data_IF_201832553326
#
_entry.id   IF_201832553326
#
_cell.length_a   1.000
_cell.length_b   1.000
_cell.length_c   1.000
_cell.angle_alpha   90.00
_cell.angle_beta   90.00
_cell.angle_gamma   90.00
#
_symmetry.space_group_name_H-M   'P 1'
#
loop_
_entity.id
_entity.type
_entity.pdbx_description
1 polymer ?
#
# COMPACT_ATOMS: atom_id res chain seq x y z
N UNK A 1 17.63 -52.32 -61.75
CA UNK A 1 17.89 -52.96 -63.08
C UNK A 1 17.79 -52.36 -64.03
N UNK A 2 18.30 -51.70 -64.87
CA UNK A 2 18.27 -51.22 -66.44
C UNK A 2 17.50 -49.55 -66.27
N UNK A 3 18.01 -48.41 -66.98
CA UNK A 3 19.02 -48.11 -68.12
C UNK A 3 19.04 -46.94 -68.18
N UNK A 4 20.97 -46.70 -68.41
CA UNK A 4 21.08 -45.41 -68.69
C UNK A 4 20.21 -44.26 -70.12
N UNK A 5 20.95 -43.23 -70.58
CA UNK A 5 21.48 -42.58 -71.47
C UNK A 5 20.84 -42.10 -72.49
N UNK A 6 21.72 -40.61 -73.45
CA UNK A 6 21.47 -39.74 -74.09
C UNK A 6 20.63 -38.91 -74.35
N UNK A 7 20.74 -37.41 -74.73
CA UNK A 7 21.99 -36.57 -74.74
C UNK A 7 21.70 -35.05 -75.04
N UNK A 8 22.68 -34.10 -75.10
CA UNK A 8 22.83 -32.71 -75.96
C UNK A 8 21.69 -31.82 -76.25
N UNK A 9 21.77 -30.78 -75.89
CA UNK A 9 21.33 -29.80 -77.42
C UNK A 9 20.91 -28.36 -76.61
N UNK A 10 21.89 -27.57 -76.87
CA UNK A 10 21.20 -25.89 -76.18
C UNK A 10 21.15 -25.24 -78.03
N UNK A 11 20.97 -24.02 -77.83
CA UNK A 11 19.72 -23.00 -77.62
C UNK A 11 18.81 -22.32 -78.42
N UNK A 12 17.91 -21.57 -78.42
CA UNK A 12 16.75 -21.05 -79.16
C UNK A 12 16.87 -19.75 -79.14
N UNK A 13 17.61 -19.28 -79.77
CA UNK A 13 17.48 -17.47 -79.60
C UNK A 13 16.05 -16.72 -79.67
N UNK A 14 15.14 -16.00 -79.29
CA UNK A 14 13.91 -15.10 -79.83
C UNK A 14 13.99 -14.07 -78.74
N UNK A 15 14.34 -13.20 -79.46
CA UNK A 15 14.15 -11.29 -78.67
C UNK A 15 12.91 -11.05 -79.71
N UNK A 16 11.74 -10.63 -78.98
CA UNK A 16 11.65 -8.95 -78.66
C UNK A 16 10.40 -8.39 -77.48
N UNK A 17 10.63 -7.46 -76.84
CA UNK A 17 10.45 -6.32 -76.65
C UNK A 17 8.83 -6.61 -76.15
N UNK A 18 8.61 -5.62 -74.81
CA UNK A 18 7.27 -5.87 -73.97
C UNK A 18 6.46 -6.51 -73.34
N UNK A 19 6.77 -7.02 -71.93
CA UNK A 19 5.39 -6.45 -71.15
C UNK A 19 5.98 -5.60 -69.81
N UNK A 20 5.71 -5.36 -69.68
CA UNK A 20 6.42 -3.63 -68.50
C UNK A 20 5.71 -4.22 -67.26
N UNK A 21 6.06 -4.24 -66.02
CA UNK A 21 5.73 -4.25 -64.70
C UNK A 21 4.91 -5.22 -64.48
N UNK A 22 5.41 -5.88 -63.25
CA UNK A 22 5.30 -6.00 -62.19
C UNK A 22 6.29 -6.34 -61.19
N UNK A 23 7.55 -5.60 -60.78
CA UNK A 23 8.23 -5.56 -59.47
C UNK A 23 8.06 -4.53 -58.66
N UNK A 24 8.11 -5.15 -57.52
CA UNK A 24 7.94 -4.34 -56.06
C UNK A 24 6.64 -3.21 -55.84
N UNK A 25 6.01 -4.65 -55.01
CA UNK A 25 5.51 -4.38 -53.97
C UNK A 25 5.15 -5.68 -52.92
N UNK A 26 5.27 -5.38 -51.55
CA UNK A 26 4.78 -6.01 -50.57
C UNK A 26 5.95 -6.73 -49.76
N UNK A 27 6.66 -6.06 -49.41
CA UNK A 27 7.49 -6.71 -48.36
C UNK A 27 7.58 -5.47 -47.10
N UNK A 28 6.73 -4.31 -47.17
CA UNK A 28 6.73 -3.07 -46.35
C UNK A 28 5.66 -3.31 -45.10
N UNK A 29 4.10 -3.92 -45.01
CA UNK A 29 3.52 -4.18 -43.86
C UNK A 29 3.92 -4.52 -42.66
N UNK A 30 4.71 -5.61 -42.80
CA UNK A 30 5.04 -6.90 -42.15
C UNK A 30 6.24 -6.01 -40.86
N UNK A 31 7.39 -4.88 -41.61
CA UNK A 31 7.93 -4.38 -41.20
C UNK A 31 7.42 -2.95 -40.29
N UNK A 32 6.34 -2.47 -40.95
CA UNK A 32 5.65 -1.17 -40.20
C UNK A 32 4.93 -1.68 -39.29
N UNK A 33 4.37 -2.87 -39.56
CA UNK A 33 3.39 -3.60 -37.87
C UNK A 33 4.00 -3.81 -36.78
N UNK A 34 5.60 -4.54 -37.13
CA UNK A 34 6.11 -4.56 -35.96
C UNK A 34 6.88 -3.61 -35.61
N UNK A 35 7.30 -2.66 -35.91
CA UNK A 35 7.63 -1.03 -36.00
C UNK A 35 6.88 -0.11 -35.03
N UNK A 36 5.28 -0.42 -35.60
CA UNK A 36 4.44 0.09 -34.54
C UNK A 36 4.16 -0.20 -33.71
N UNK A 37 4.04 -1.72 -33.54
CA UNK A 37 3.86 -2.77 -31.67
C UNK A 37 5.24 -2.66 -30.80
N UNK A 38 6.10 -2.55 -31.69
CA UNK A 38 7.38 -1.94 -30.88
C UNK A 38 7.52 -0.34 -29.95
N UNK A 39 7.03 0.94 -30.83
CA UNK A 39 6.97 2.06 -30.39
C UNK A 39 5.49 1.53 -29.11
N UNK A 40 4.40 1.20 -29.43
CA UNK A 40 3.20 0.77 -28.52
C UNK A 40 3.64 0.08 -27.01
N UNK A 41 4.44 -1.02 -27.53
CA UNK A 41 5.30 -1.54 -26.22
C UNK A 41 6.25 -0.66 -25.87
N UNK A 42 6.86 0.00 -26.13
CA UNK A 42 8.11 1.03 -25.67
C UNK A 42 7.31 2.64 -24.59
N UNK A 43 5.88 2.39 -25.21
CA UNK A 43 5.29 3.80 -24.74
C UNK A 43 4.80 2.95 -23.01
N UNK A 44 4.29 2.32 -23.55
CA UNK A 44 3.20 1.35 -22.13
C UNK A 44 3.87 1.18 -20.95
N UNK A 45 5.42 0.53 -21.53
CA UNK A 45 6.66 0.45 -20.02
C UNK A 45 7.40 1.62 -20.11
N UNK A 46 7.23 2.84 -20.58
CA UNK A 46 8.04 4.17 -20.37
C UNK A 46 7.14 4.79 -19.15
N UNK A 47 5.40 4.55 -19.49
CA UNK A 47 4.69 4.81 -18.65
C UNK A 47 5.20 4.58 -16.77
N UNK A 48 5.76 3.43 -16.45
CA UNK A 48 5.73 2.71 -15.47
C UNK A 48 6.87 3.07 -14.79
N UNK A 49 8.07 3.45 -15.47
CA UNK A 49 9.27 4.26 -15.04
C UNK A 49 9.06 5.56 -14.95
N UNK A 50 8.21 6.53 -15.53
CA UNK A 50 8.10 7.95 -15.35
C UNK A 50 7.15 7.95 -13.89
N UNK A 51 6.30 6.89 -13.01
CA UNK A 51 5.19 6.81 -12.33
C UNK A 51 5.99 6.39 -11.07
N UNK A 52 7.10 5.10 -11.22
CA UNK A 52 7.95 4.91 -10.45
C UNK A 52 9.13 6.09 -10.01
N UNK A 53 9.48 7.04 -10.92
CA UNK A 53 10.72 7.76 -11.01
C UNK A 53 10.06 9.22 -9.95
N UNK A 54 9.31 9.19 -10.57
CA UNK A 54 8.76 10.71 -9.83
C UNK A 54 6.99 10.70 -9.10
N UNK A 55 6.51 9.85 -9.64
CA UNK A 55 4.89 9.85 -8.61
C UNK A 55 5.32 9.18 -7.31
N UNK A 56 6.23 8.04 -7.50
CA UNK A 56 6.20 7.39 -6.11
C UNK A 56 7.29 8.23 -5.22
N UNK A 57 8.03 8.80 -5.72
CA UNK A 57 9.19 9.33 -4.89
C UNK A 57 9.03 10.82 -4.39
N UNK A 58 7.82 11.40 -5.46
CA UNK A 58 6.87 12.58 -4.72
C UNK A 58 6.45 12.53 -3.33
N UNK A 59 5.09 11.59 -3.46
CA UNK A 59 4.38 11.13 -2.77
C UNK A 59 4.62 10.42 -1.61
N UNK A 60 5.97 9.74 -1.51
CA UNK A 60 6.18 9.01 -0.09
C UNK A 60 7.54 9.89 0.13
N UNK A 61 7.56 11.18 -0.44
CA UNK A 61 8.44 12.35 0.31
C UNK A 61 7.28 13.06 1.15
N UNK A 62 5.72 12.97 0.88
CA UNK A 62 5.16 13.89 1.43
C UNK A 62 4.47 13.03 2.82
N UNK A 63 4.52 11.87 2.40
CA UNK A 63 4.26 11.23 3.43
C UNK A 63 5.10 10.87 4.51
N UNK A 64 6.25 10.87 4.26
CA UNK A 64 7.57 10.71 5.53
C UNK A 64 7.52 12.40 5.78
N UNK A 65 7.35 13.31 5.55
CA UNK A 65 7.50 14.80 6.15
C UNK A 65 6.18 15.03 6.58
N UNK A 66 5.11 14.77 5.96
CA UNK A 66 3.76 14.55 7.02
C UNK A 66 3.43 13.80 7.91
N UNK A 67 3.64 12.45 8.06
CA UNK A 67 3.92 11.03 8.59
C UNK A 67 4.62 11.42 9.87
N UNK A 68 6.45 11.90 9.59
CA UNK A 68 6.50 11.63 10.47
C UNK A 68 6.54 12.57 11.39
N UNK A 69 6.27 13.50 11.43
CA UNK A 69 6.25 14.97 12.18
C UNK A 69 4.98 14.75 12.97
N UNK A 70 4.26 13.97 12.00
CA UNK A 70 2.69 13.97 12.85
C UNK A 70 2.92 12.91 13.98
N UNK A 71 3.28 11.58 13.68
CA UNK A 71 3.54 10.65 14.38
C UNK A 71 4.52 10.61 15.54
N UNK A 72 5.35 11.74 15.40
CA UNK A 72 6.24 12.00 16.34
C UNK A 72 5.38 12.42 17.21
N UNK A 73 5.12 13.52 17.76
CA UNK A 73 4.40 14.63 18.21
C UNK A 73 3.39 13.81 18.96
N UNK A 74 2.72 12.83 18.07
CA UNK A 74 1.57 11.94 19.11
C UNK A 74 2.62 11.38 20.00
N UNK A 75 3.54 10.48 19.46
CA UNK A 75 4.13 9.64 20.44
C UNK A 75 4.80 10.13 21.42
N UNK A 76 5.58 11.61 21.05
CA UNK A 76 6.07 12.21 22.52
C UNK A 76 5.00 12.72 23.12
N UNK A 77 3.75 13.33 22.87
CA UNK A 77 2.45 13.67 23.71
C UNK A 77 2.12 12.65 24.76
N UNK A 78 2.37 11.62 24.31
CA UNK A 78 1.59 10.17 25.05
C UNK A 78 2.67 9.68 26.09
N UNK A 79 4.12 9.85 25.92
CA UNK A 79 5.44 9.35 26.50
C UNK A 79 5.11 11.12 27.73
N UNK A 80 4.96 11.92 27.09
CA UNK A 80 5.41 13.13 27.96
C UNK A 80 4.50 14.23 28.67
N UNK A 81 3.46 13.74 28.10
CA UNK A 81 1.99 14.50 28.94
C UNK A 81 0.90 13.61 29.34
N UNK A 82 0.94 12.54 28.95
CA UNK A 82 -0.42 11.29 29.24
C UNK A 82 0.29 10.74 30.49
N UNK A 83 -0.05 10.73 31.66
CA UNK A 83 0.39 10.35 33.20
C UNK A 83 -0.59 9.10 33.51
N UNK A 84 -1.78 8.85 32.55
CA UNK A 84 -2.94 7.85 32.98
C UNK A 84 -3.33 7.03 31.35
N UNK A 85 -2.62 5.99 31.28
CA UNK A 85 -3.16 5.15 29.79
C UNK A 85 -4.14 4.76 30.05
N UNK A 86 -5.27 4.70 29.33
CA UNK A 86 -6.52 3.53 28.58
C UNK A 86 -5.91 2.71 27.38
N UNK A 87 -7.08 1.85 27.06
CA UNK A 87 -7.05 0.87 26.42
C UNK A 87 -6.74 1.41 25.09
N UNK A 88 -7.81 2.61 24.56
CA UNK A 88 -7.49 3.36 23.00
C UNK A 88 -6.43 3.83 22.88
N UNK A 89 -5.75 4.86 23.84
CA UNK A 89 -4.61 5.41 24.19
C UNK A 89 -3.09 4.28 23.72
N UNK A 90 -3.71 2.59 24.30
CA UNK A 90 -2.33 2.31 23.81
C UNK A 90 -2.47 1.57 22.42
N UNK A 91 -3.72 1.36 21.90
CA UNK A 91 -3.60 1.09 20.66
C UNK A 91 -3.34 2.60 19.40
N UNK A 92 -3.42 3.58 19.77
CA UNK A 92 -3.07 4.46 19.04
C UNK A 92 -1.72 4.93 18.80
N UNK A 93 -1.25 4.50 20.48
CA UNK A 93 0.40 4.25 20.35
C UNK A 93 1.28 3.72 19.73
N UNK A 94 0.77 1.92 19.84
CA UNK A 94 1.07 1.05 18.91
C UNK A 94 0.83 1.68 17.17
N UNK A 95 -0.37 2.45 16.99
CA UNK A 95 -0.58 2.41 15.67
C UNK A 95 0.36 3.20 15.49
N UNK A 96 0.48 4.70 15.94
CA UNK A 96 2.00 5.39 15.77
C UNK A 96 3.27 4.85 15.71
N UNK A 97 3.68 3.95 16.90
CA UNK A 97 4.75 3.39 16.62
C UNK A 97 4.98 1.98 15.26
N UNK A 98 4.20 2.09 14.87
CA UNK A 98 3.90 0.80 13.61
C UNK A 98 4.32 2.17 12.52
N UNK A 99 3.51 3.37 12.31
CA UNK A 99 3.80 4.44 11.24
C UNK A 99 5.18 5.13 11.32
N UNK A 100 5.79 5.16 12.47
CA UNK A 100 7.22 5.25 12.82
C UNK A 100 8.21 4.94 11.55
N UNK A 101 7.63 3.64 12.00
CA UNK A 101 8.57 2.16 11.77
C UNK A 101 8.56 2.23 10.55
N UNK A 102 7.34 2.02 9.69
CA UNK A 102 7.52 2.37 7.95
C UNK A 102 7.97 3.75 7.39
N UNK A 103 7.53 4.72 8.11
CA UNK A 103 7.94 6.04 7.97
C UNK A 103 9.24 6.11 7.58
N UNK A 104 10.33 5.58 8.46
CA UNK A 104 11.92 5.12 8.27
C UNK A 104 12.23 5.29 7.36
N UNK A 105 11.38 3.97 6.59
CA UNK A 105 12.24 3.31 5.51
C UNK A 105 11.78 4.02 3.95
N UNK A 106 11.10 5.05 4.34
CA UNK A 106 10.62 6.14 2.99
C UNK A 106 11.82 6.29 2.73
N UNK A 107 13.36 6.80 2.96
CA UNK A 107 13.85 7.84 2.35
C UNK A 107 14.36 6.56 1.37
N UNK A 108 15.07 5.77 2.19
CA UNK A 108 15.11 4.50 1.85
C UNK A 108 14.79 4.03 0.15
N UNK A 109 13.47 4.00 0.54
CA UNK A 109 12.63 3.76 -0.87
C UNK A 109 12.38 5.38 -1.98
N UNK A 110 12.62 6.59 -1.92
CA UNK A 110 12.60 7.53 -2.32
C UNK A 110 13.99 7.40 -2.87
N UNK A 111 14.67 7.39 -2.42
CA UNK A 111 16.46 7.43 -3.10
C UNK A 111 16.61 6.32 -4.15
N UNK A 112 15.95 4.90 -4.12
CA UNK A 112 15.76 4.17 -4.87
C UNK A 112 15.01 3.82 -6.01
N UNK A 113 13.58 4.59 -5.96
CA UNK A 113 12.75 4.75 -6.66
C UNK A 113 13.82 6.05 -8.09
N UNK A 114 13.75 7.31 -7.07
CA UNK A 114 14.77 8.34 -7.81
C UNK A 114 15.39 8.30 -8.89
N UNK A 115 16.79 7.21 -8.73
CA UNK A 115 17.91 6.75 -8.95
C UNK A 115 17.67 5.37 -9.90
N UNK A 116 16.84 5.00 -9.70
CA UNK A 116 16.58 3.70 -10.45
C UNK A 116 17.35 2.20 -10.30
N UNK A 117 17.86 2.63 -8.68
CA UNK A 117 18.98 1.30 -8.41
C UNK A 117 18.47 1.22 -7.01
N UNK A 118 19.00 0.20 -6.66
CA UNK A 118 18.77 -0.32 -4.95
C UNK A 118 20.43 -0.51 -4.46
N UNK A 119 20.48 -0.06 -3.28
CA UNK A 119 22.10 -0.31 -2.43
C UNK A 119 22.19 -1.63 -2.17
N UNK A 120 23.22 -2.34 -2.94
CA UNK A 120 23.25 -3.53 -3.14
C UNK A 120 23.47 -4.52 -2.03
N UNK A 121 22.49 -4.62 -0.84
CA UNK A 121 22.50 -5.20 0.40
C UNK A 121 20.49 -5.50 0.36
N UNK A 122 20.65 -6.74 0.83
CA UNK A 122 20.02 -7.90 0.59
C UNK A 122 18.69 -7.53 1.85
N UNK A 123 19.78 -7.55 3.39
CA UNK A 123 18.92 -7.24 4.16
C UNK A 123 18.25 -5.98 4.21
N UNK A 124 18.65 -4.78 3.68
CA UNK A 124 18.30 -3.57 3.74
C UNK A 124 16.55 -3.55 2.72
N UNK A 125 16.82 -4.21 1.49
CA UNK A 125 15.90 -4.66 0.88
C UNK A 125 14.43 -5.55 1.70
N UNK A 126 14.72 -6.84 2.23
CA UNK A 126 14.08 -7.06 2.99
C UNK A 126 13.28 -7.00 3.82
N UNK A 127 13.90 -6.44 4.87
CA UNK A 127 13.63 -5.62 5.95
C UNK A 127 12.73 -4.27 5.60
N UNK A 128 12.80 -3.73 4.70
CA UNK A 128 12.23 -2.58 4.41
C UNK A 128 11.18 -2.99 3.70
N UNK A 129 11.10 -4.18 2.79
CA UNK A 129 9.58 -4.82 2.35
C UNK A 129 8.49 -5.08 3.90
N UNK A 130 9.50 -5.95 4.33
CA UNK A 130 8.95 -6.62 5.88
C UNK A 130 7.78 -5.10 6.53
N UNK A 131 8.67 -4.53 6.77
CA UNK A 131 8.44 -3.15 7.55
C UNK A 131 7.19 -2.43 6.45
N UNK A 132 7.13 -2.33 5.74
CA UNK A 132 6.34 -1.75 4.54
C UNK A 132 4.90 -2.19 4.76
N UNK A 133 4.86 -3.73 4.33
CA UNK A 133 3.58 -4.93 4.84
C UNK A 133 3.09 -5.31 6.29
N UNK A 134 4.37 -4.89 7.18
CA UNK A 134 3.85 -5.35 9.04
C UNK A 134 2.91 -3.65 8.96
N UNK A 135 3.14 -2.37 8.65
CA UNK A 135 2.80 -1.60 8.82
C UNK A 135 1.82 -1.31 8.30
N UNK A 136 1.25 -1.81 6.98
CA UNK A 136 -0.36 -2.56 6.37
C UNK A 136 -1.08 -3.39 7.07
N UNK A 137 -0.63 -4.19 7.41
CA UNK A 137 -1.00 -5.00 8.19
C UNK A 137 -1.68 -4.79 9.78
N UNK A 138 -0.63 -4.37 10.42
CA UNK A 138 -0.76 -3.70 11.85
C UNK A 138 -1.81 -2.96 11.85
N UNK A 139 -1.77 -1.59 11.04
CA UNK A 139 -2.13 -0.36 10.35
C UNK A 139 -3.61 -1.11 10.77
N UNK A 140 -3.74 -1.76 10.44
CA UNK A 140 -5.48 -2.06 9.79
C UNK A 140 -5.94 -3.09 11.14
N UNK A 141 -5.18 -4.26 11.69
CA UNK A 141 -5.74 -4.17 12.94
C UNK A 141 -5.61 -3.03 13.84
N UNK A 142 -4.84 -2.65 13.96
CA UNK A 142 -5.19 -1.37 15.43
C UNK A 142 -6.26 -0.87 14.88
N UNK A 143 -6.94 -0.59 14.01
CA UNK A 143 -7.84 0.41 13.42
C UNK A 143 -9.46 -0.43 13.78
N UNK A 144 -9.29 -1.92 13.68
CA UNK A 144 -9.85 -2.57 14.07
C UNK A 144 -10.38 -3.03 15.51
N UNK A 145 -9.10 -2.93 16.44
CA UNK A 145 -9.45 -3.10 18.12
C UNK A 145 -9.79 -1.14 18.69
N UNK A 146 -9.40 -0.41 17.83
CA UNK A 146 -9.80 1.05 18.11
C UNK A 146 -11.35 0.82 18.11
N UNK A 147 -11.80 0.25 16.99
CA UNK A 147 -13.41 0.50 16.25
C UNK A 147 -13.77 -0.17 17.62
N UNK A 148 -13.52 -1.36 17.83
CA UNK A 148 -14.31 -1.96 19.25
C UNK A 148 -14.08 -1.43 20.19
N UNK A 149 -12.74 -0.91 20.60
CA UNK A 149 -12.55 -0.53 21.90
C UNK A 149 -13.92 1.28 21.99
N UNK A 150 -13.96 1.77 20.76
CA UNK A 150 -14.79 2.71 21.31
C UNK A 150 -16.35 2.70 20.90
N UNK A 151 -16.48 1.43 20.11
CA UNK A 151 -18.45 1.05 20.84
C UNK A 151 -18.10 0.06 21.64
N UNK A 152 -17.20 0.02 22.47
CA UNK A 152 -17.33 -0.69 23.89
C UNK A 152 -17.51 0.75 24.33
N UNK A 153 -17.07 1.72 24.85
CA UNK A 153 -16.97 2.49 24.88
C UNK A 153 -18.35 3.64 24.89
N UNK A 154 -18.99 3.77 24.13
CA UNK A 154 -20.27 4.21 23.76
C UNK A 154 -21.56 2.99 24.55
N UNK A 155 -21.45 1.56 24.74
CA UNK A 155 -22.19 0.74 25.00
C UNK A 155 -21.69 0.73 26.92
N UNK A 156 -20.29 1.02 27.48
CA UNK A 156 -19.85 0.86 28.62
C UNK A 156 -19.44 2.14 28.91
N UNK A 157 -19.78 3.15 29.13
CA UNK A 157 -18.77 4.68 29.36
C UNK A 157 -18.15 4.47 30.63
N UNK A 158 -18.32 3.54 31.78
CA UNK A 158 -17.32 3.28 33.16
C UNK A 158 -16.41 2.82 32.84
N UNK A 159 -16.65 2.33 31.37
CA UNK A 159 -14.89 1.18 31.56
C UNK A 159 -15.21 0.00 32.42
N UNK A 160 -16.08 -0.75 32.47
CA UNK A 160 -16.14 -1.55 33.81
C UNK A 160 -16.07 -2.63 33.19
N UNK A 161 -16.10 -3.05 31.46
CA UNK A 161 -15.64 -4.26 30.81
C UNK A 161 -14.09 -4.46 30.58
N UNK A 162 -14.15 -5.97 30.71
CA UNK A 162 -12.55 -6.28 30.91
C UNK A 162 -12.06 -5.63 29.70
N UNK A 163 -12.12 -5.61 28.20
CA UNK A 163 -12.10 -5.54 27.21
C UNK A 163 -11.57 -4.33 27.25
N UNK A 164 -11.80 -2.93 28.26
CA UNK A 164 -11.43 -1.94 28.08
C UNK A 164 -10.59 -1.84 29.26
N UNK A 165 -10.21 -2.51 29.84
CA UNK A 165 -9.01 -2.85 30.71
C UNK A 165 -7.31 -2.40 29.47
N UNK A 166 -6.48 -2.10 30.71
CA UNK A 166 -5.21 -1.60 30.58
C UNK A 166 -4.48 -2.84 30.10
N UNK A 167 -4.89 -3.58 31.01
CA UNK A 167 -3.83 -5.67 30.50
C UNK A 167 -4.54 -5.83 29.62
N UNK A 168 -5.89 -5.82 29.45
CA UNK A 168 -5.85 -6.67 27.90
C UNK A 168 -5.52 -5.58 26.72
N UNK A 169 -5.36 -4.32 26.77
CA UNK A 169 -5.60 -3.65 25.42
C UNK A 169 -3.82 -3.79 25.32
N UNK A 170 -2.83 -4.30 26.17
CA UNK A 170 -1.26 -4.89 26.08
C UNK A 170 -0.96 -6.16 25.53
N UNK A 171 -2.14 -7.09 26.58
CA UNK A 171 -2.05 -8.59 25.52
C UNK A 171 -2.63 -8.21 24.20
N UNK A 172 -3.33 -7.82 23.93
CA UNK A 172 -3.98 -7.38 22.15
C UNK A 172 -3.10 -6.99 21.48
N UNK A 173 -2.66 -5.67 21.54
CA UNK A 173 -1.35 -5.11 20.92
C UNK A 173 -0.27 -6.14 21.09
N UNK A 174 0.57 -7.09 22.06
CA UNK A 174 1.06 -7.72 21.97
C UNK A 174 0.61 -8.95 20.44
N UNK A 175 -0.56 -9.32 20.65
CA UNK A 175 -1.03 -10.33 20.14
C UNK A 175 -0.86 -10.14 18.61
N UNK A 176 -1.62 -8.81 17.80
CA UNK A 176 -1.34 -7.93 17.47
C UNK A 176 0.01 -8.05 16.74
N UNK A 177 0.99 -8.34 16.64
CA UNK A 177 2.26 -7.94 16.89
C UNK A 177 3.01 -9.15 16.39
N UNK A 178 2.63 -9.90 17.22
CA UNK A 178 3.31 -11.32 16.99
C UNK A 178 2.27 -12.03 15.57
N UNK A 179 1.38 -11.80 15.46
CA UNK A 179 0.51 -12.18 14.18
C UNK A 179 0.61 -11.65 13.10
N UNK A 180 1.22 -10.45 12.45
CA UNK A 180 1.51 -10.05 11.67
C UNK A 180 3.08 -9.93 11.25
N UNK A 181 3.83 -10.47 12.56
CA UNK A 181 4.86 -11.34 12.05
C UNK A 181 4.97 -12.42 11.34
N UNK A 182 3.83 -13.24 11.96
CA UNK A 182 3.71 -14.89 11.72
C UNK A 182 3.01 -14.75 10.16
N UNK A 183 2.31 -13.90 10.15
CA UNK A 183 1.20 -13.69 8.74
C UNK A 183 2.33 -13.43 7.69
N UNK A 184 3.13 -12.02 7.90
CA UNK A 184 4.68 -12.12 6.63
C UNK A 184 5.73 -12.98 7.15
N UNK A 185 5.80 -13.69 7.75
CA UNK A 185 7.04 -14.68 7.76
C UNK A 185 7.23 -15.10 6.07
N UNK A 186 6.52 -15.76 5.62
CA UNK A 186 6.08 -16.17 4.35
C UNK A 186 6.81 -15.28 3.33
N UNK A 187 6.75 -13.74 3.38
CA UNK A 187 7.06 -13.12 2.18
C UNK A 187 8.81 -13.47 1.94
N UNK A 188 9.11 -13.50 3.10
CA UNK A 188 11.30 -13.24 3.34
C UNK A 188 11.43 -14.42 2.09
N UNK A 189 10.74 -15.49 2.09
CA UNK A 189 10.72 -16.56 0.71
C UNK A 189 10.22 -16.50 -0.43
N UNK A 190 8.90 -15.11 -0.48
CA UNK A 190 8.20 -14.92 -1.86
C UNK A 190 9.45 -13.64 -2.61
N UNK A 191 9.96 -13.24 -1.92
CA UNK A 191 10.90 -12.05 -1.91
C UNK A 191 12.12 -12.52 -3.00
N UNK A 192 11.82 -12.50 -3.98
CA UNK A 192 12.92 -13.02 -4.73
C UNK A 192 13.73 -11.47 -5.08
N UNK A 193 15.29 -11.22 -4.90
CA UNK A 193 15.87 -10.18 -5.42
C UNK A 193 16.81 -10.79 -6.77
N UNK A 194 16.17 -9.91 -7.68
CA UNK A 194 16.67 -9.97 -8.86
C UNK A 194 18.20 -9.33 -8.84
N UNK A 195 19.40 -10.32 -8.79
CA UNK A 195 20.91 -10.25 -9.00
C UNK A 195 21.03 -9.71 -10.87
N UNK A 196 20.41 -9.00 -11.36
CA UNK A 196 21.51 -8.60 -12.35
C UNK A 196 22.71 -7.82 -12.14
N UNK A 197 24.41 -8.33 -12.59
CA UNK A 197 25.94 -8.13 -11.90
C UNK A 197 25.57 -6.34 -11.38
N UNK A 198 25.02 -5.70 -12.65
CA UNK A 198 25.38 -4.32 -12.58
C UNK A 198 24.00 -3.64 -12.44
N UNK A 199 22.29 -3.84 -12.05
CA UNK A 199 21.50 -3.64 -11.51
C UNK A 199 20.63 -4.36 -10.68
N UNK A 200 21.09 -4.57 -9.59
CA UNK A 200 20.45 -4.65 -8.15
C UNK A 200 19.11 -3.65 -7.93
N UNK A 201 18.20 -4.50 -8.06
CA UNK A 201 16.84 -3.97 -7.92
C UNK A 201 16.17 -4.66 -7.02
N UNK A 202 15.25 -4.25 -5.72
CA UNK A 202 14.29 -4.57 -4.77
C UNK A 202 13.00 -4.71 -5.31
N UNK A 203 12.51 -5.29 -5.72
CA UNK A 203 11.06 -5.90 -6.33
C UNK A 203 10.21 -6.26 -5.56
N UNK A 204 9.05 -5.30 -5.50
CA UNK A 204 8.20 -6.30 -5.20
C UNK A 204 7.21 -7.51 -5.23
N UNK A 205 7.61 -8.59 -4.41
CA UNK A 205 6.67 -9.80 -4.79
C UNK A 205 5.49 -10.08 -5.53
N UNK A 206 4.79 -8.69 -5.74
CA UNK A 206 3.60 -8.75 -7.02
C UNK A 206 4.27 -8.48 -8.24
N UNK A 207 5.56 -8.33 -8.52
CA UNK A 207 6.76 -8.06 -9.22
C UNK A 207 7.69 -8.79 -9.80
N UNK A 208 8.07 -10.16 -9.04
CA UNK A 208 8.94 -10.79 -8.67
C UNK A 208 8.66 -12.20 -8.28
N UNK A 209 9.24 -13.31 -8.41
CA UNK A 209 9.04 -15.21 -8.02
C UNK A 209 7.90 -15.69 -8.95
N UNK A 210 7.44 -16.90 -8.70
CA UNK A 210 6.21 -17.39 -9.49
C UNK A 210 5.17 -16.71 -9.15
N UNK A 211 3.94 -16.07 -10.08
CA UNK A 211 3.07 -15.16 -9.77
C UNK A 211 1.72 -16.10 -9.57
N UNK A 212 2.18 -17.69 -9.77
CA UNK A 212 0.70 -18.16 -9.01
C UNK A 212 0.77 -18.51 -7.47
N UNK A 213 2.02 -19.10 -7.23
CA UNK A 213 1.94 -19.01 -5.58
C UNK A 213 1.65 -18.18 -4.82
N UNK A 214 2.61 -16.32 -5.41
CA UNK A 214 2.52 -15.21 -4.87
C UNK A 214 0.89 -15.00 -5.16
N UNK A 215 0.08 -14.71 -6.07
CA UNK A 215 -1.12 -14.96 -5.85
C UNK A 215 -1.84 -15.43 -5.05
N UNK A 216 -1.65 -16.74 -4.55
CA UNK A 216 -1.94 -17.80 -3.50
C UNK A 216 -1.90 -16.95 -1.94
N UNK A 217 -0.58 -16.39 -1.93
CA UNK A 217 -0.37 -15.60 -0.69
C UNK A 217 -1.05 -14.30 -0.49
N UNK A 218 -0.81 -13.62 -1.92
CA UNK A 218 -1.51 -12.42 -2.06
C UNK A 218 -3.05 -12.69 -1.12
N UNK A 219 -3.42 -13.63 -1.97
CA UNK A 219 -5.11 -13.72 -1.69
C UNK A 219 -5.66 -14.41 -0.19
N UNK A 220 -4.67 -15.54 0.18
CA UNK A 220 -4.64 -15.45 2.01
C UNK A 220 -4.42 -13.97 2.37
N UNK A 221 -3.38 -13.64 2.56
CA UNK A 221 -3.42 -12.14 3.04
C UNK A 221 -4.17 -10.93 2.90
N UNK A 222 -5.00 -10.73 1.51
CA UNK A 222 -6.09 -10.17 1.23
C UNK A 222 -7.34 -10.71 1.99
N UNK A 223 -7.61 -11.57 2.26
CA UNK A 223 -8.85 -12.39 3.22
C UNK A 223 -8.63 -12.11 4.49
N UNK A 224 -7.30 -12.66 5.21
CA UNK A 224 -7.20 -12.56 6.56
C UNK A 224 -6.90 -11.35 6.75
N UNK A 225 -5.74 -10.55 6.55
CA UNK A 225 -5.32 -9.30 6.90
C UNK A 225 -6.08 -8.25 6.22
N UNK A 226 -6.71 -7.96 5.22
CA UNK A 226 -7.62 -7.26 5.11
C UNK A 226 -9.20 -7.50 5.47
N UNK A 227 -9.72 -8.03 4.39
CA UNK A 227 -11.40 -8.72 4.66
C UNK A 227 -11.98 -8.90 5.69
N UNK A 228 -11.93 -10.20 5.83
CA UNK A 228 -11.49 -10.07 7.84
C UNK A 228 -11.91 -9.06 8.72
N UNK A 229 -10.58 -8.08 9.06
CA UNK A 229 -10.63 -6.80 9.52
C UNK A 229 -11.69 -5.92 9.16
N UNK A 230 -11.81 -5.75 8.13
CA UNK A 230 -12.68 -4.69 7.44
C UNK A 230 -14.38 -5.32 7.79
N UNK A 231 -14.30 -6.49 7.61
CA UNK A 231 -15.87 -6.92 7.79
C UNK A 231 -15.98 -6.84 9.35
N UNK A 232 -14.98 -6.51 9.83
CA UNK A 232 -15.59 -6.66 11.60
C UNK A 232 -15.47 -4.92 11.85
N UNK A 233 -14.87 -4.04 11.24
CA UNK A 233 -14.72 -2.87 11.56
C UNK A 233 -16.53 -2.37 10.88
N UNK A 234 -16.79 -2.56 9.64
CA UNK A 234 -18.17 -2.11 9.52
C UNK A 234 -19.06 -2.96 10.26
N UNK A 235 -19.37 -4.09 11.08
CA UNK A 235 -19.89 -4.55 12.02
C UNK A 235 -19.91 -3.76 12.92
N UNK A 236 -18.86 -3.19 13.78
CA UNK A 236 -18.87 -2.34 15.01
C UNK A 236 -19.35 -1.10 14.82
N UNK A 237 -18.97 -0.84 13.12
CA UNK A 237 -19.66 0.87 12.49
C UNK A 237 -21.26 0.95 12.83
N UNK A 238 -21.91 -0.55 12.28
CA UNK A 238 -23.32 -0.82 12.19
C UNK A 238 -23.97 -0.25 13.44
N UNK A 239 -23.33 -1.24 14.27
CA UNK A 239 -24.21 -1.34 15.87
C UNK A 239 -23.72 -0.26 16.35
N UNK A 240 -22.62 0.80 16.13
CA UNK A 240 -22.62 1.78 16.78
C UNK A 240 -23.30 2.99 15.89
N UNK A 241 -23.72 3.54 14.75
CA UNK A 241 -25.20 3.79 14.09
C UNK A 241 -26.05 3.27 14.74
N UNK A 242 -26.66 2.48 15.13
CA UNK A 242 -28.14 1.92 15.40
C UNK A 242 -28.01 1.88 16.87
N UNK A 243 -27.14 1.67 17.76
CA UNK A 243 -27.15 1.84 18.77
C UNK A 243 -27.40 3.30 19.80
N UNK A 244 -26.51 4.46 18.81
CA UNK A 244 -26.99 5.64 18.74
C UNK A 244 -28.13 6.45 18.67
N UNK A 245 -28.87 5.80 17.30
CA UNK A 245 -30.10 5.96 16.62
C UNK A 245 -30.96 6.09 17.81
N UNK A 246 -31.12 4.76 18.34
CA UNK A 246 -32.03 4.26 19.38
C UNK A 246 -31.72 5.14 20.60
N UNK A 247 -30.84 5.76 21.16
CA UNK A 247 -30.20 6.75 22.22
C UNK A 247 -30.70 7.94 22.05
N UNK A 248 -30.75 8.45 20.34
CA UNK A 248 -31.21 10.04 20.03
C UNK A 248 -32.06 10.02 20.68
N UNK A 249 -33.13 9.12 20.23
CA UNK A 249 -34.64 9.47 21.26
C UNK A 249 -35.01 9.90 22.48
N UNK A 250 -34.08 9.22 23.35
CA UNK A 250 -34.34 9.62 25.21
C UNK A 250 -33.96 10.20 25.58
N UNK A 251 -32.54 11.15 24.67
CA UNK A 251 -31.92 12.23 25.73
C UNK A 251 -31.43 13.33 24.73
N UNK A 252 -31.07 14.80 24.90
CA UNK A 252 -30.81 15.94 24.51
C UNK A 252 -29.68 15.74 25.48
N UNK A 253 -28.90 15.20 26.06
CA UNK A 253 -27.39 15.24 26.33
C UNK A 253 -26.05 14.97 25.01
N UNK A 254 -26.43 14.41 24.32
CA UNK A 254 -25.34 13.32 23.67
C UNK A 254 -25.17 14.40 22.67
N UNK A 255 -24.82 15.99 22.56
CA UNK A 255 -24.11 16.47 21.71
C UNK A 255 -22.54 16.39 22.37
N UNK A 256 -22.56 16.41 23.27
CA UNK A 256 -21.00 16.08 23.29
C UNK A 256 -20.09 14.96 23.06
N UNK A 257 -20.97 13.70 22.41
CA UNK A 257 -20.74 12.55 22.07
C UNK A 257 -20.72 12.37 20.71
N UNK A 258 -21.01 13.44 20.04
CA UNK A 258 -21.15 13.04 17.91
C UNK A 258 -19.90 13.40 17.93
N UNK A 259 -18.96 14.20 18.08
CA UNK A 259 -17.83 14.47 17.28
C UNK A 259 -17.13 13.35 17.68
N UNK A 260 -16.47 12.57 18.78
CA UNK A 260 -15.59 11.49 18.74
C UNK A 260 -16.02 10.07 17.68
N UNK A 261 -17.71 10.17 17.59
CA UNK A 261 -18.21 9.45 17.30
C UNK A 261 -18.12 9.02 15.86
N UNK A 262 -18.64 10.13 14.98
CA UNK A 262 -18.50 11.12 13.10
C UNK A 262 -16.56 10.81 12.91
N UNK A 263 -15.62 10.57 13.98
CA UNK A 263 -14.76 10.67 13.31
C UNK A 263 -14.19 9.61 13.20
N UNK A 264 -14.89 8.05 14.33
CA UNK A 264 -14.16 6.78 14.18
C UNK A 264 -14.65 6.73 12.75
N UNK A 265 -16.26 7.00 12.18
CA UNK A 265 -16.62 6.81 11.03
C UNK A 265 -16.08 7.01 10.11
N UNK A 266 -15.41 8.59 9.60
CA UNK A 266 -14.64 8.87 8.55
C UNK A 266 -13.54 8.31 8.71
N UNK A 267 -13.13 8.02 9.69
CA UNK A 267 -11.85 6.99 9.89
C UNK A 267 -11.88 5.40 8.97
N UNK A 268 -12.99 4.78 9.40
CA UNK A 268 -13.37 3.64 9.09
C UNK A 268 -13.46 3.78 7.42
N UNK A 269 -14.29 4.81 7.26
CA UNK A 269 -14.61 4.52 5.57
C UNK A 269 -13.35 5.28 4.66
N UNK A 270 -12.49 6.30 5.30
CA UNK A 270 -11.28 6.50 4.88
C UNK A 270 -10.66 5.65 4.06
N UNK A 271 -10.06 4.47 5.72
CA UNK A 271 -9.17 3.41 5.57
C UNK A 271 -10.09 2.30 4.69
N UNK A 272 -10.93 2.24 4.33
CA UNK A 272 -11.99 1.16 3.75
C UNK A 272 -11.68 1.57 1.96
N UNK A 273 -12.02 2.50 2.06
CA UNK A 273 -11.50 3.38 0.50
C UNK A 273 -9.58 3.46 -0.09
N UNK A 274 -8.85 3.92 0.79
CA UNK A 274 -7.62 3.88 0.85
C UNK A 274 -6.71 2.26 0.89
N UNK A 275 -7.35 1.29 1.64
CA UNK A 275 -6.58 -0.04 1.02
C UNK A 275 -7.70 -0.78 0.19
N UNK A 276 -8.69 -0.40 0.17
CA UNK A 276 -9.48 -1.59 -1.35
C UNK A 276 -8.49 -1.16 -2.92
N UNK A 277 -8.30 -0.22 -3.22
CA UNK A 277 -7.85 -0.07 -4.48
C UNK A 277 -6.36 -0.69 -4.62
N UNK A 278 -5.55 -0.53 -3.47
CA UNK A 278 -4.21 -1.64 -3.17
C UNK A 278 -4.43 -2.90 -3.33
N UNK A 279 -5.24 -3.69 -2.31
CA UNK A 279 -5.25 -4.69 -2.30
C UNK A 279 -6.30 -5.32 -3.35
N UNK A 280 -6.98 -4.67 -4.40
CA UNK A 280 -7.37 -5.30 -6.00
C UNK A 280 -6.45 -5.18 -6.48
N UNK A 281 -5.63 -4.34 -6.72
CA UNK A 281 -4.55 -3.83 -7.97
C UNK A 281 -3.82 -5.05 -7.50
N UNK A 282 -3.34 -5.04 -6.53
CA UNK A 282 -2.27 -6.26 -5.67
C UNK A 282 -2.41 -7.83 -7.00
N UNK A 283 -3.73 -8.12 -6.37
CA UNK A 283 -3.89 -9.06 -6.49
C UNK A 283 -4.53 -9.18 -8.25
N UNK A 284 -5.29 -8.00 -8.30
CA UNK A 284 -5.14 -8.04 -10.23
C UNK A 284 -3.65 -8.03 -11.29
N UNK A 285 -2.34 -7.52 -10.60
CA UNK A 285 -1.34 -7.41 -11.18
C UNK A 285 -0.55 -8.46 -11.00
N UNK A 286 -0.67 -9.38 -9.88
CA UNK A 286 -0.44 -10.97 -9.73
C UNK A 286 -0.70 -12.08 -11.21
N UNK A 287 -2.42 -11.73 -10.59
CA UNK A 287 -2.99 -12.26 -11.97
C UNK A 287 -2.56 -12.28 -13.47
N UNK A 288 -2.51 -10.82 -13.64
CA UNK A 288 -1.92 -10.14 -14.34
C UNK A 288 -0.78 -10.86 -15.72
N UNK A 289 -0.29 -11.71 -14.79
CA UNK A 289 1.37 -12.09 -14.64
C UNK A 289 1.15 -13.97 -15.33
N UNK A 290 0.41 -14.36 -14.97
CA UNK A 290 -0.21 -15.89 -15.48
C UNK A 290 0.56 -15.89 -16.89
N UNK A 291 0.90 -16.78 -17.12
CA UNK A 291 1.15 -16.73 -18.46
C UNK A 291 -0.40 -17.53 -19.10
N UNK A 292 -1.03 -17.91 -18.65
CA UNK A 292 -2.22 -19.11 -19.28
C UNK A 292 -3.70 -17.84 -19.56
N UNK A 293 -3.22 -17.02 -19.14
CA UNK A 293 -4.29 -15.43 -18.82
C UNK A 293 -3.98 -14.86 -20.12
N UNK A 294 -3.02 -15.07 -20.91
CA UNK A 294 -2.42 -14.71 -22.35
C UNK A 294 -2.84 -13.14 -22.70
N UNK A 295 -2.21 -12.09 -21.16
CA UNK A 295 -2.57 -10.80 -21.27
C UNK A 295 -1.48 -10.22 -21.58
N UNK A 296 -2.04 -9.43 -22.91
CA UNK A 296 -0.94 -8.31 -23.71
C UNK A 296 -0.10 -7.35 -22.37
N UNK A 297 0.96 -7.64 -23.10
CA UNK A 297 2.30 -6.62 -22.74
C UNK A 297 1.88 -5.10 -22.07
N UNK A 298 0.92 -4.67 -22.98
CA UNK A 298 0.32 -3.13 -22.83
C UNK A 298 -0.44 -3.39 -21.89
N UNK A 299 -1.56 -3.85 -21.91
CA UNK A 299 -2.32 -4.29 -20.35
C UNK A 299 -1.61 -4.48 -19.41
N UNK A 300 -1.01 -5.52 -19.04
CA UNK A 300 0.36 -6.08 -18.13
C UNK A 300 0.77 -4.11 -17.55
N UNK A 301 1.36 -3.36 -18.51
CA UNK A 301 1.68 -2.20 -18.42
C UNK A 301 1.19 -0.65 -17.60
N UNK A 302 -0.42 -1.08 -18.18
CA UNK A 302 -1.10 -0.45 -17.53
C UNK A 302 -2.13 -0.93 -16.38
N UNK A 303 -2.08 -2.24 -16.01
CA UNK A 303 -2.07 -2.88 -14.53
C UNK A 303 -1.49 -2.42 -13.39
N UNK A 304 0.00 -2.35 -14.14
CA UNK A 304 1.33 -1.91 -13.44
C UNK A 304 0.96 -0.31 -12.72
N UNK A 305 0.45 0.23 -13.81
CA UNK A 305 0.84 1.89 -13.48
C UNK A 305 -0.60 1.86 -12.63
N UNK A 306 -1.59 1.41 -12.70
CA UNK A 306 -2.51 1.57 -12.35
C UNK A 306 -2.16 0.94 -10.50
N UNK A 307 -1.51 0.16 -10.34
CA UNK A 307 -1.10 -0.64 -8.79
C UNK A 307 -0.07 0.34 -8.64
N UNK A 308 0.71 0.75 -9.25
CA UNK A 308 1.48 1.43 -8.82
C UNK A 308 1.07 3.09 -8.21
N UNK A 309 0.12 3.59 -8.89
CA UNK A 309 -0.56 4.45 -8.77
C UNK A 309 -1.38 4.46 -6.92
N UNK A 310 -1.95 3.22 -7.01
CA UNK A 310 -2.51 2.62 -5.56
C UNK A 310 -1.82 2.74 -4.61
N UNK A 311 -0.54 2.05 -4.24
CA UNK A 311 0.50 1.81 -3.52
C UNK A 311 0.56 2.77 -2.67
N UNK A 312 1.36 4.11 -2.92
CA UNK A 312 1.09 5.74 -2.11
C UNK A 312 -0.14 5.92 -1.42
N UNK A 313 -1.18 5.58 -2.48
CA UNK A 313 -2.52 5.81 -1.25
C UNK A 313 -3.19 4.43 -0.26
N UNK A 314 -2.53 3.58 -0.20
CA UNK A 314 -2.60 2.80 1.04
C UNK A 314 -2.00 3.28 2.08
N UNK A 315 -0.57 3.84 1.71
CA UNK A 315 0.46 4.04 2.91
C UNK A 315 -0.57 5.38 3.70
N UNK A 316 -0.69 6.41 2.70
CA UNK A 316 -1.52 7.99 3.20
C UNK A 316 -2.17 7.59 4.67
N UNK A 317 -2.81 6.56 5.05
CA UNK A 317 -3.04 5.84 6.50
C UNK A 317 -1.75 6.72 7.70
N UNK A 318 -0.51 6.73 7.73
CA UNK A 318 -0.01 6.57 8.40
C UNK A 318 0.88 7.89 8.34
N UNK A 319 0.08 8.67 7.11
CA UNK A 319 -0.21 10.41 7.27
C UNK A 319 -1.06 11.03 7.93
N UNK A 320 -2.14 10.41 7.56
CA UNK A 320 -3.61 11.34 7.96
C UNK A 320 -3.88 10.29 9.28
N UNK A 321 -3.28 9.30 10.13
CA UNK A 321 -3.75 9.13 10.97
C UNK A 321 -3.37 9.82 12.52
N UNK A 322 -2.34 10.76 12.21
CA UNK A 322 -2.12 11.48 13.87
C UNK A 322 -3.44 12.82 13.64
N UNK A 323 -4.01 13.36 12.42
CA UNK A 323 -4.83 14.36 12.13
C UNK A 323 -6.39 13.70 12.80
N UNK A 324 -6.46 12.56 12.65
CA UNK A 324 -7.78 11.79 13.25
C UNK A 324 -7.42 12.00 15.03
N UNK A 325 -6.55 11.51 15.40
CA UNK A 325 -5.89 11.54 17.09
C UNK A 325 -6.43 12.78 17.73
N UNK A 326 -6.14 14.08 16.43
CA UNK A 326 -6.13 15.47 17.17
C UNK A 326 -7.50 16.22 16.82
N UNK A 327 -8.53 15.05 16.29
CA UNK A 327 -9.59 15.74 16.18
C UNK A 327 -10.60 14.99 16.65
N UNK A 328 -10.23 13.90 17.26
CA UNK A 328 -11.05 12.81 18.46
C UNK A 328 -11.66 13.72 19.25
N UNK A 329 -10.76 14.73 19.82
CA UNK A 329 -11.69 15.48 20.99
C UNK A 329 -11.24 14.60 21.86
N UNK A 330 -10.52 13.72 22.00
CA UNK A 330 -10.00 13.17 23.72
C UNK A 330 -9.17 14.41 24.50
N UNK A 331 -9.25 14.28 25.77
CA UNK A 331 -8.69 15.48 26.47
C UNK A 331 -7.22 15.32 26.18
N UNK A 332 -6.34 14.75 25.91
CA UNK A 332 -5.29 14.69 24.81
C UNK A 332 -4.84 15.41 24.13
N UNK A 333 -5.98 15.74 23.13
CA UNK A 333 -5.78 17.19 22.28
C UNK A 333 -5.09 18.79 23.07
N UNK A 334 -6.34 18.55 24.17
CA UNK A 334 -6.73 20.15 25.05
C UNK A 334 -5.33 20.20 25.99
N UNK A 335 -4.81 18.88 26.49
CA UNK A 335 -3.49 18.86 27.57
C UNK A 335 -2.29 18.79 26.63
N UNK A 336 -1.79 18.67 25.71
CA UNK A 336 -0.88 18.86 24.93
C UNK A 336 -1.24 20.70 24.05
N UNK A 337 -2.38 20.71 23.67
CA UNK A 337 -2.23 22.23 23.54
C UNK A 337 -1.76 22.97 24.50
N UNK A 338 -2.54 22.74 25.74
CA UNK A 338 -2.00 23.68 27.29
C UNK A 338 -0.57 23.56 27.52
N UNK A 339 0.25 22.14 27.15
CA UNK A 339 1.45 21.94 27.45
C UNK A 339 2.60 22.64 26.14
N UNK A 340 2.30 22.93 25.19
CA UNK A 340 2.57 23.60 24.16
C UNK A 340 2.54 24.86 24.73
N UNK A 341 1.55 25.69 24.98
CA UNK A 341 1.04 26.84 25.36
C UNK A 341 2.62 27.36 26.46
N UNK A 342 2.35 26.37 27.50
CA UNK A 342 3.31 26.43 28.68
C UNK A 342 5.09 26.49 28.11
N UNK A 343 4.90 26.03 27.04
CA UNK A 343 6.61 25.83 26.63
C UNK A 343 6.80 27.02 26.21
N UNK A 344 5.94 27.21 24.88
CA UNK A 344 6.12 28.62 24.64
C UNK A 344 5.51 29.88 25.25
N UNK A 345 4.90 29.95 26.27
CA UNK A 345 5.19 31.16 27.50
C UNK A 345 6.41 30.90 28.23
N UNK A 346 6.86 29.72 28.40
CA UNK A 346 8.55 29.94 29.32
C UNK A 346 9.05 30.15 28.15
N UNK A 347 9.23 29.99 26.90
CA UNK A 347 10.49 30.37 25.97
C UNK A 347 10.04 32.11 25.96
N UNK A 348 9.03 32.44 25.30
CA UNK A 348 8.71 33.80 25.88
C UNK A 348 9.59 34.37 26.56
N UNK A 349 8.97 34.20 27.92
CA UNK A 349 9.71 34.39 29.35
C UNK A 349 11.40 34.73 28.99
N UNK A 350 12.04 33.85 28.47
CA UNK A 350 13.63 33.65 28.09
C UNK A 350 13.98 34.57 27.47
N UNK A 351 12.79 35.77 26.83
CA UNK A 351 13.41 36.34 25.77
C UNK A 351 12.82 37.69 25.77
N UNK A 352 12.82 38.20 27.07
CA UNK A 352 13.04 39.65 27.89
C UNK A 352 13.93 39.50 28.93
#
# INVERSE_FOLDING_TARGET
MAMLCCASGTPVLFSPRHVRGVLMESQRPALGMTFQAMNETSDCLMMNRVLEKYYLSTMYSLEFILGFTGNTIVVFGYIFCLKNWKSGNIYLFNLSLSDLLFLCTLPILVNSYSRDQWIKDSILCHSNRFLLHANLYSSILFLTVISIDRYMLIKYPFREHFLQKRKMALIVSAAIWIGVILELLPLMYFLEATTSADNYKCLDYASSGDPVNNLIYSMFLTVFGFLIPLLIMCCFYVKMVFFLKNRSEQLSSLLTLEKPLTLVILTVVIFSLLFTPYHVMRNVRLASRIPALNVSVCTQGVISAVYVITRPIAFLNSAINPVFYFLMGDHFREMLMAKIRQLLSRLTATCK
#
